data_IF_781049902365
#
_entry.id   IF_781049902365
#
_cell.length_a   1.000
_cell.length_b   1.000
_cell.length_c   1.000
_cell.angle_alpha   90.00
_cell.angle_beta   90.00
_cell.angle_gamma   90.00
#
_symmetry.space_group_name_H-M   'P 1'
#
loop_
_entity.id
_entity.type
_entity.pdbx_description
1 polymer ?
#
# COMPACT_ATOMS: atom_id res chain seq x y z
N UNK A 1 18.75 -5.54 1.52
CA UNK A 1 18.58 -4.15 0.54
C UNK A 1 17.02 -3.49 1.16
N UNK A 2 16.96 -2.15 1.00
CA UNK A 2 15.69 -1.17 0.99
C UNK A 2 14.74 -1.95 -0.28
N UNK A 3 13.44 -2.37 0.44
CA UNK A 3 12.69 -2.71 -0.71
C UNK A 3 12.35 -1.55 -1.92
N UNK A 4 12.17 -1.89 -3.17
CA UNK A 4 11.46 -0.39 -3.61
C UNK A 4 9.94 -1.01 -4.59
N UNK A 5 8.65 -0.22 -3.78
CA UNK A 5 8.13 -0.80 -4.52
C UNK A 5 7.49 0.26 -5.16
N UNK A 6 7.07 0.24 -6.05
CA UNK A 6 6.70 1.37 -7.67
C UNK A 6 5.09 1.13 -7.80
N UNK A 7 4.18 1.80 -7.64
CA UNK A 7 2.85 1.88 -7.93
C UNK A 7 2.22 2.61 -9.31
N UNK A 8 1.35 1.30 -9.89
CA UNK A 8 0.67 2.02 -11.27
C UNK A 8 -0.21 1.25 -11.11
N UNK A 9 -1.43 1.95 -11.94
CA UNK A 9 -2.53 1.75 -12.15
C UNK A 9 -2.68 0.71 -12.55
N UNK A 10 -2.20 0.53 -13.48
CA UNK A 10 -1.95 -1.17 -14.22
C UNK A 10 -0.68 -1.30 -14.56
N UNK A 11 0.14 -1.95 -13.78
CA UNK A 11 1.10 -2.62 -14.11
C UNK A 11 1.99 -3.59 -15.02
N UNK A 12 0.52 -3.98 -16.24
CA UNK A 12 1.20 -4.74 -17.11
C UNK A 12 1.33 -3.73 -17.87
N UNK A 13 0.91 -2.60 -18.38
CA UNK A 13 0.97 -1.81 -19.45
C UNK A 13 2.23 -1.04 -19.09
N UNK A 14 2.93 -1.18 -17.92
CA UNK A 14 4.21 -0.64 -17.33
C UNK A 14 5.66 -1.62 -17.74
N UNK A 15 5.36 -3.04 -17.61
CA UNK A 15 6.01 -4.10 -17.88
C UNK A 15 6.17 -4.66 -19.21
N UNK A 16 5.19 -3.79 -20.22
CA UNK A 16 4.73 -4.76 -21.63
C UNK A 16 6.30 -3.39 -22.33
N UNK A 17 6.60 -2.14 -22.11
CA UNK A 17 7.70 -1.57 -22.64
C UNK A 17 9.02 -1.44 -21.90
N UNK A 18 9.11 -2.15 -20.35
CA UNK A 18 9.41 -2.03 -20.00
C UNK A 18 10.64 -4.04 -19.94
N UNK A 19 11.67 -3.89 -20.62
CA UNK A 19 13.14 -5.07 -20.42
C UNK A 19 12.99 -5.01 -18.89
N UNK A 20 12.13 -6.18 -18.50
CA UNK A 20 12.52 -7.13 -17.18
C UNK A 20 12.67 -8.43 -16.99
N UNK A 21 13.02 -9.14 -16.23
CA UNK A 21 13.25 -10.83 -15.67
C UNK A 21 12.03 -10.66 -14.98
N UNK A 22 11.23 -11.50 -14.96
CA UNK A 22 10.07 -11.97 -13.56
C UNK A 22 11.14 -12.01 -12.36
N UNK A 23 10.78 -11.62 -10.96
CA UNK A 23 11.97 -12.65 -10.05
C UNK A 23 10.65 -14.06 -9.89
N UNK A 24 11.42 -14.70 -8.75
CA UNK A 24 10.87 -16.28 -8.52
C UNK A 24 11.05 -16.43 -7.27
N UNK A 25 9.77 -16.91 -6.62
CA UNK A 25 10.05 -17.41 -5.22
C UNK A 25 11.13 -18.83 -4.92
N UNK A 26 10.84 -19.13 -3.98
CA UNK A 26 11.69 -20.60 -3.43
C UNK A 26 10.78 -21.31 -3.58
N UNK A 27 9.83 -21.78 -4.37
CA UNK A 27 8.93 -22.55 -4.43
C UNK A 27 8.70 -22.70 -6.22
N UNK A 28 9.67 -22.03 -7.09
CA UNK A 28 9.73 -22.20 -8.31
C UNK A 28 8.54 -21.44 -9.09
N UNK A 29 8.22 -20.48 -8.29
CA UNK A 29 6.70 -20.12 -9.02
C UNK A 29 7.49 -18.59 -8.93
N UNK A 30 6.36 -18.00 -9.99
CA UNK A 30 6.82 -16.47 -10.25
C UNK A 30 6.56 -15.35 -9.30
N UNK A 31 7.15 -14.79 -8.64
CA UNK A 31 6.82 -13.84 -7.76
C UNK A 31 5.62 -12.85 -7.98
N UNK A 32 4.48 -12.64 -7.04
CA UNK A 32 3.84 -11.95 -7.21
C UNK A 32 4.05 -9.93 -8.57
N UNK A 33 5.30 -9.73 -8.00
CA UNK A 33 5.26 -8.01 -7.81
C UNK A 33 6.45 -8.01 -8.15
N UNK A 34 8.07 -8.62 -7.96
CA UNK A 34 8.98 -8.42 -8.13
C UNK A 34 9.15 -8.68 -9.88
N UNK A 35 10.24 -7.71 -10.22
CA UNK A 35 10.71 -7.42 -11.13
C UNK A 35 12.45 -7.08 -11.75
N UNK A 36 13.28 -7.57 -12.23
CA UNK A 36 14.30 -7.05 -12.29
C UNK A 36 14.57 -6.51 -13.53
N UNK A 37 14.61 -5.32 -13.52
CA UNK A 37 15.17 -4.13 -14.92
C UNK A 37 16.59 -4.81 -15.11
N UNK A 38 17.34 -5.17 -14.67
CA UNK A 38 19.02 -5.27 -14.75
C UNK A 38 19.11 -7.22 -14.93
N UNK A 39 20.47 -7.30 -15.90
CA UNK A 39 20.55 -8.55 -16.20
C UNK A 39 20.99 -9.99 -15.18
N UNK A 40 20.02 -10.74 -15.07
CA UNK A 40 19.98 -11.79 -13.81
C UNK A 40 19.79 -13.00 -14.76
N UNK A 41 20.50 -14.30 -14.56
CA UNK A 41 20.35 -15.85 -14.88
C UNK A 41 19.24 -16.36 -15.02
N UNK A 42 18.14 -16.01 -15.70
CA UNK A 42 16.72 -16.70 -16.16
C UNK A 42 17.12 -17.77 -17.47
N UNK A 43 15.18 -17.92 -17.26
CA UNK A 43 15.23 -19.38 -18.06
C UNK A 43 14.57 -18.16 -18.99
N UNK A 44 15.18 -18.66 -20.62
CA UNK A 44 14.69 -17.54 -21.53
C UNK A 44 13.25 -17.90 -22.40
N UNK A 45 13.02 -19.01 -21.93
CA UNK A 45 11.31 -19.67 -22.15
C UNK A 45 10.00 -18.57 -21.51
N UNK A 46 10.77 -18.97 -20.21
CA UNK A 46 9.68 -18.67 -19.08
C UNK A 46 9.67 -16.86 -18.71
N UNK A 47 10.72 -16.25 -19.00
CA UNK A 47 11.66 -15.07 -18.09
C UNK A 47 11.40 -15.09 -16.98
N UNK A 48 11.59 -15.74 -16.09
CA UNK A 48 11.68 -15.93 -14.94
C UNK A 48 12.90 -16.23 -14.07
N UNK A 49 13.20 -15.31 -13.31
CA UNK A 49 14.84 -15.71 -12.87
C UNK A 49 14.98 -17.24 -11.91
N UNK A 50 16.41 -17.98 -12.91
CA UNK A 50 16.79 -19.05 -12.01
C UNK A 50 17.11 -19.08 -10.61
N UNK A 51 17.44 -17.80 -9.92
CA UNK A 51 17.57 -17.25 -8.48
C UNK A 51 16.46 -17.29 -7.95
N UNK A 52 16.24 -18.14 -6.47
CA UNK A 52 14.50 -17.11 -6.11
C UNK A 52 15.38 -15.70 -5.95
N UNK A 53 14.34 -14.97 -4.79
CA UNK A 53 14.34 -13.60 -4.98
C UNK A 53 15.69 -13.54 -3.77
N UNK A 54 15.63 -14.52 -3.01
CA UNK A 54 16.47 -14.32 -1.23
C UNK A 54 18.04 -14.36 -1.82
N UNK A 55 17.74 -15.14 -2.42
CA UNK A 55 19.44 -15.96 -3.12
C UNK A 55 20.08 -15.05 -4.60
N UNK A 56 19.07 -14.37 -5.41
CA UNK A 56 19.50 -13.17 -5.82
C UNK A 56 19.84 -11.97 -4.98
N UNK A 57 18.89 -11.58 -4.42
CA UNK A 57 19.27 -10.35 -2.96
C UNK A 57 20.96 -10.42 -2.38
N UNK A 58 20.81 -11.98 -1.55
CA UNK A 58 22.31 -12.30 -1.48
C UNK A 58 23.39 -12.07 -2.68
N UNK A 59 23.38 -12.24 -3.18
CA UNK A 59 24.30 -12.31 -4.30
C UNK A 59 24.43 -10.77 -4.99
N UNK A 60 23.64 -9.17 -4.56
CA UNK A 60 23.32 -7.72 -4.77
C UNK A 60 22.89 -7.89 -6.10
N UNK A 61 22.23 -8.74 -6.73
CA UNK A 61 20.92 -8.30 -7.59
C UNK A 61 19.57 -7.53 -7.06
N UNK A 62 18.79 -6.34 -7.59
CA UNK A 62 17.78 -5.40 -6.94
C UNK A 62 16.25 -5.72 -7.65
N UNK A 63 15.86 -6.23 -6.61
CA UNK A 63 14.62 -6.88 -7.03
C UNK A 63 13.74 -5.21 -6.79
N UNK A 64 12.51 -4.85 -7.63
CA UNK A 64 11.75 -3.84 -7.60
C UNK A 64 10.62 -4.69 -7.87
N UNK A 65 9.71 -4.33 -6.75
CA UNK A 65 8.17 -4.68 -6.62
C UNK A 65 7.16 -3.49 -7.51
N UNK A 66 6.45 -3.70 -8.86
CA UNK A 66 5.64 -3.27 -9.06
C UNK A 66 4.63 -3.96 -8.93
N UNK A 67 3.98 -2.48 -8.07
CA UNK A 67 2.36 -3.00 -7.35
C UNK A 67 0.97 -2.34 -8.32
N UNK A 68 -0.11 -3.11 -8.52
CA UNK A 68 -1.71 -2.66 -9.46
C UNK A 68 -1.82 -1.59 -8.13
N UNK A 69 -1.80 -0.57 -8.24
CA UNK A 69 -2.63 0.18 -7.23
C UNK A 69 -3.91 0.90 -7.79
N UNK A 70 -5.03 0.23 -8.38
CA UNK A 70 -5.88 0.87 -9.44
C UNK A 70 -6.49 2.17 -8.87
N UNK A 71 -6.79 2.30 -7.96
CA UNK A 71 -7.42 3.96 -7.76
C UNK A 71 -6.54 5.01 -8.40
N UNK A 72 -5.54 4.82 -9.15
CA UNK A 72 -4.69 5.54 -9.60
C UNK A 72 -5.66 5.88 -11.25
N UNK A 73 -5.83 5.00 -11.60
CA UNK A 73 -6.93 5.18 -12.95
C UNK A 73 -7.69 5.92 -13.01
N UNK A 74 -8.43 6.58 -11.58
CA UNK A 74 -8.88 7.66 -11.89
C UNK A 74 -8.21 9.00 -12.15
N UNK A 75 -6.90 9.49 -11.79
CA UNK A 75 -6.22 10.56 -11.63
C UNK A 75 -5.44 10.23 -13.04
N UNK A 76 -5.88 12.07 -13.88
CA UNK A 76 -6.02 12.28 -15.27
C UNK A 76 -4.08 12.63 -15.23
N UNK A 77 -3.82 13.36 -14.14
CA UNK A 77 -2.29 13.95 -14.75
C UNK A 77 -1.65 14.11 -13.43
N UNK A 78 -0.22 14.13 -13.47
CA UNK A 78 0.99 14.53 -12.38
C UNK A 78 0.33 15.79 -11.60
N UNK A 79 -0.43 16.54 -11.84
CA UNK A 79 -0.68 17.79 -11.35
C UNK A 79 -2.11 17.24 -11.08
N UNK A 80 -3.02 17.35 -11.08
CA UNK A 80 -4.20 16.21 -10.50
C UNK A 80 -4.28 15.26 -9.57
N UNK A 81 -3.22 14.51 -9.48
CA UNK A 81 -2.32 13.84 -8.16
C UNK A 81 -2.14 14.72 -7.30
N UNK A 82 -1.24 15.51 -7.65
CA UNK A 82 -0.90 16.85 -6.45
C UNK A 82 -1.83 17.15 -5.85
N UNK A 83 -2.46 17.96 -6.09
CA UNK A 83 -3.73 18.57 -5.80
C UNK A 83 -5.04 17.33 -5.35
N UNK A 84 -5.18 16.29 -5.25
CA UNK A 84 -5.79 15.47 -4.44
C UNK A 84 -5.07 15.07 -2.95
N UNK A 85 -3.58 14.43 -3.23
CA UNK A 85 -2.75 14.67 -2.15
C UNK A 85 -2.80 15.91 -1.32
N UNK A 86 -2.83 17.29 -1.51
CA UNK A 86 -2.85 18.68 -1.36
C UNK A 86 -3.93 19.12 -0.13
N UNK A 87 -4.86 18.00 -0.84
CA UNK A 87 -6.68 18.63 -0.27
C UNK A 87 -6.79 17.53 0.99
N UNK A 88 -7.27 18.17 1.89
CA UNK A 88 -8.17 17.60 3.04
C UNK A 88 -9.24 16.97 2.67
N UNK A 89 -8.85 15.73 2.88
CA UNK A 89 -10.13 14.94 2.84
C UNK A 89 -11.34 15.00 3.67
N UNK A 90 -12.36 14.49 3.27
CA UNK A 90 -13.41 14.49 4.85
C UNK A 90 -13.29 13.13 5.61
N UNK A 91 -12.75 13.43 6.45
CA UNK A 91 -12.12 12.34 7.29
C UNK A 91 -13.81 11.52 7.39
N UNK A 92 -14.70 12.22 8.12
CA UNK A 92 -15.90 11.84 8.20
C UNK A 92 -16.60 10.35 7.55
N UNK A 93 -16.53 11.18 6.37
CA UNK A 93 -16.51 9.61 5.70
C UNK A 93 -16.18 8.40 5.65
N UNK A 94 -15.05 8.14 6.50
CA UNK A 94 -14.58 6.79 6.85
C UNK A 94 -15.91 6.01 8.17
N UNK A 95 -16.46 7.15 8.58
CA UNK A 95 -17.27 6.44 9.23
C UNK A 95 -18.86 5.98 9.19
N UNK A 96 -19.29 6.63 7.67
CA UNK A 96 -19.89 5.75 6.46
C UNK A 96 -19.85 4.80 6.06
N UNK A 97 -20.72 3.38 6.65
CA UNK A 97 -20.43 2.18 6.09
C UNK A 97 -20.01 2.08 4.77
N UNK A 98 -21.22 2.38 4.05
CA UNK A 98 -20.98 2.68 2.35
C UNK A 98 -19.90 2.91 2.16
N UNK A 99 -19.01 4.09 2.52
CA UNK A 99 -18.33 4.67 1.73
C UNK A 99 -16.74 3.90 2.11
N UNK A 100 -16.81 3.87 3.59
CA UNK A 100 -15.30 2.89 3.89
C UNK A 100 -15.20 1.67 3.79
N UNK A 101 -16.76 0.52 3.05
CA UNK A 101 -16.46 -0.68 2.66
C UNK A 101 -15.57 -0.17 0.86
N UNK A 102 -15.97 0.92 0.38
CA UNK A 102 -15.35 0.89 -1.06
C UNK A 102 -13.87 1.46 -0.30
N UNK A 103 -13.42 2.14 0.21
CA UNK A 103 -12.03 2.34 0.34
C UNK A 103 -10.59 1.27 0.56
N UNK A 104 -9.63 1.44 -0.38
CA UNK A 104 -8.77 0.86 -0.01
C UNK A 104 -8.25 0.46 1.58
N UNK A 105 -8.11 -1.13 1.34
CA UNK A 105 -7.25 -1.07 2.58
C UNK A 105 -8.17 -1.38 3.86
N UNK A 106 -9.03 -0.37 4.16
CA UNK A 106 -9.67 0.01 5.31
C UNK A 106 -11.20 -0.79 5.35
N UNK A 107 -11.89 -1.77 3.81
CA UNK A 107 -12.88 -2.23 3.73
C UNK A 107 -12.87 -3.73 4.33
N UNK A 108 -14.15 -3.55 5.48
CA UNK A 108 -14.42 -4.51 6.22
C UNK A 108 -14.05 -3.77 7.70
N UNK A 109 -13.87 -2.72 7.93
CA UNK A 109 -12.83 -2.63 9.05
C UNK A 109 -14.03 -1.28 9.67
N UNK A 110 -14.55 -0.90 8.98
CA UNK A 110 -15.71 0.27 9.52
C UNK A 110 -15.86 0.39 10.69
N UNK A 111 -16.38 -0.88 11.79
CA UNK A 111 -16.69 -1.10 13.08
C UNK A 111 -15.57 -0.13 13.95
N UNK A 112 -14.24 -0.60 13.23
CA UNK A 112 -13.15 -0.05 14.35
C UNK A 112 -12.72 1.37 13.68
N UNK A 113 -12.45 1.50 12.51
CA UNK A 113 -12.56 3.04 11.92
C UNK A 113 -13.75 4.24 12.52
N UNK A 114 -15.06 3.60 12.51
CA UNK A 114 -15.55 4.58 13.35
C UNK A 114 -15.29 4.71 15.04
N UNK A 115 -14.56 3.44 15.59
CA UNK A 115 -14.66 4.05 16.94
C UNK A 115 -13.30 5.11 17.26
N UNK A 116 -12.34 4.69 16.10
CA UNK A 116 -10.47 5.22 16.33
C UNK A 116 -10.55 6.65 15.54
N UNK A 117 -11.97 6.92 14.72
CA UNK A 117 -11.36 7.84 14.02
C UNK A 117 -10.65 9.07 13.42
N UNK A 118 -9.72 7.98 12.53
CA UNK A 118 -8.49 8.91 12.27
C UNK A 118 -8.58 9.91 11.36
N UNK A 119 -7.92 11.17 11.60
CA UNK A 119 -8.31 12.60 11.53
C UNK A 119 -7.08 13.40 10.59
N UNK A 120 -5.72 11.93 10.34
CA UNK A 120 -4.76 12.86 9.35
C UNK A 120 -4.10 11.56 8.81
N UNK A 121 -3.36 11.77 7.94
CA UNK A 121 -2.36 10.59 6.91
C UNK A 121 -1.31 9.63 8.01
N UNK A 122 -1.37 10.75 9.25
CA UNK A 122 -0.12 9.85 9.98
C UNK A 122 -1.28 8.98 11.34
N UNK A 123 -2.13 8.87 11.59
CA UNK A 123 -3.10 8.19 11.81
C UNK A 123 -3.89 7.56 11.34
N UNK A 124 -4.15 7.83 10.11
CA UNK A 124 -4.17 6.43 9.37
C UNK A 124 -2.97 5.51 8.93
N UNK A 125 -2.29 5.68 8.76
CA UNK A 125 -0.89 4.77 8.87
C UNK A 125 -0.73 4.16 10.03
N UNK A 126 -1.45 5.10 11.36
CA UNK A 126 -1.44 4.15 12.57
C UNK A 126 -2.18 3.06 12.58
N UNK A 127 -3.37 3.19 12.05
CA UNK A 127 -4.26 2.46 11.78
C UNK A 127 -4.18 1.18 11.06
N UNK A 128 -3.80 1.51 9.72
CA UNK A 128 -3.13 0.35 8.69
C UNK A 128 -1.83 -0.32 9.83
N UNK A 129 -1.31 0.27 10.40
CA UNK A 129 -0.61 -0.80 11.02
C UNK A 129 -1.03 -1.85 12.26
N UNK A 130 -2.28 -1.13 12.79
CA UNK A 130 -2.79 -1.22 14.00
C UNK A 130 -3.87 -2.58 13.42
N UNK A 131 -4.21 -2.82 12.37
CA UNK A 131 -5.31 -4.02 11.79
C UNK A 131 -4.23 -5.42 11.60
N UNK A 132 -2.61 -5.13 11.42
CA UNK A 132 -2.04 -6.32 11.45
C UNK A 132 -1.97 -7.07 12.30
N UNK A 133 -1.98 -8.29 12.04
CA UNK A 133 -1.74 -9.47 13.20
C UNK A 133 -1.02 -9.08 14.48
N UNK A 134 0.41 -8.85 14.30
CA UNK A 134 1.27 -8.57 14.92
C UNK A 134 0.99 -7.77 15.83
N UNK A 135 -0.08 -6.60 15.36
CA UNK A 135 -0.44 -5.27 16.54
C UNK A 135 -1.46 -4.72 17.03
N UNK A 136 -2.67 -6.18 16.43
CA UNK A 136 -4.02 -5.93 17.45
C UNK A 136 -4.02 -5.76 18.28
N UNK A 137 -3.22 -6.33 19.75
CA UNK A 137 -2.58 -6.33 20.98
C UNK A 137 -2.95 -4.75 21.07
N UNK A 138 -2.70 -3.65 20.23
CA UNK A 138 -2.67 -2.27 20.55
C UNK A 138 -4.03 -1.73 20.55
N UNK A 139 -4.64 -2.22 19.76
CA UNK A 139 -6.73 -2.07 19.62
C UNK A 139 -6.91 -1.03 21.11
N UNK A 140 -6.87 -2.17 22.08
CA UNK A 140 -8.05 -1.87 23.45
C UNK A 140 -6.87 -0.52 23.68
N UNK A 141 -5.96 -0.09 23.46
CA UNK A 141 -4.93 0.97 24.19
C UNK A 141 -5.45 2.09 23.35
N UNK A 142 -5.57 1.57 22.30
CA UNK A 142 -5.51 3.13 21.41
C UNK A 142 -7.00 3.06 21.38
N UNK A 143 -8.11 2.58 21.40
CA UNK A 143 -9.49 2.92 21.64
C UNK A 143 -9.58 3.56 22.79
N UNK A 144 -9.30 3.51 23.89
CA UNK A 144 -9.10 4.10 25.49
C UNK A 144 -8.15 5.38 25.40
N UNK A 145 -7.31 5.31 25.06
CA UNK A 145 -5.97 6.87 24.87
C UNK A 145 -5.56 7.20 23.39
N UNK A 146 -6.44 6.94 22.88
CA UNK A 146 -6.28 7.69 21.04
C UNK A 146 -4.46 7.54 20.95
N UNK A 147 -4.44 7.10 19.52
CA UNK A 147 -3.32 7.60 18.82
C UNK A 147 -2.02 7.41 19.27
N UNK A 148 -2.10 8.71 20.06
CA UNK A 148 -1.02 9.35 20.70
C UNK A 148 -0.67 8.11 21.92
N UNK A 149 -1.36 7.35 21.82
CA UNK A 149 -0.51 6.34 23.15
C UNK A 149 0.04 5.13 22.67
N UNK A 150 -0.21 5.06 21.12
CA UNK A 150 0.23 3.87 20.49
C UNK A 150 1.54 4.20 19.74
N UNK A 151 1.84 5.36 19.85
CA UNK A 151 2.86 5.75 18.20
C UNK A 151 4.19 5.22 18.64
N UNK A 152 4.69 4.59 19.47
CA UNK A 152 6.33 4.55 19.40
C UNK A 152 6.28 3.16 19.48
N UNK A 153 5.11 1.95 20.10
CA UNK A 153 5.00 0.50 20.03
C UNK A 153 4.27 0.44 18.77
N UNK A 154 3.61 1.44 18.12
CA UNK A 154 3.14 0.98 16.77
C UNK A 154 4.54 0.50 15.65
N UNK A 155 5.59 1.09 15.05
CA UNK A 155 6.52 0.79 14.22
C UNK A 155 7.51 0.10 14.77
N UNK A 156 7.41 -0.54 16.10
CA UNK A 156 8.76 -1.38 16.70
C UNK A 156 8.31 -2.31 16.33
N UNK A 157 9.46 -3.32 15.73
CA UNK A 157 9.69 -4.82 14.92
C UNK A 157 9.65 -5.36 16.14
N UNK A 158 8.29 -6.41 16.12
CA UNK A 158 8.61 -7.73 17.15
C UNK A 158 9.21 -9.06 16.49
N UNK A 159 9.74 -9.93 17.21
CA UNK A 159 10.73 -10.81 16.49
C UNK A 159 9.42 -12.25 15.83
N UNK A 160 8.32 -12.50 16.02
CA UNK A 160 7.63 -13.33 15.93
C UNK A 160 6.45 -13.19 14.76
N UNK A 161 6.57 -11.92 14.33
CA UNK A 161 5.10 -11.57 13.74
C UNK A 161 5.96 -10.68 12.10
N UNK A 162 5.04 -10.54 11.33
CA UNK A 162 4.92 -9.56 9.93
C UNK A 162 5.31 -8.25 11.02
N UNK A 163 5.75 -7.55 10.34
CA UNK A 163 5.89 -5.84 10.56
C UNK A 163 5.77 -5.26 9.02
N UNK A 164 4.92 -4.57 9.88
CA UNK A 164 4.12 -3.17 8.41
C UNK A 164 4.86 -2.35 8.18
N UNK A 165 6.10 -1.75 7.83
CA UNK A 165 6.68 -0.73 7.86
C UNK A 165 5.98 0.52 7.74
N UNK A 166 6.65 1.67 8.80
CA UNK A 166 6.08 3.55 8.63
C UNK A 166 5.64 3.61 7.61
N UNK A 167 7.05 3.46 6.36
CA UNK A 167 6.64 3.88 4.78
C UNK A 167 5.91 3.31 3.86
N UNK A 168 5.27 2.01 3.93
CA UNK A 168 4.52 1.08 3.28
C UNK A 168 3.40 1.88 3.85
N UNK A 169 2.65 1.69 5.46
CA UNK A 169 2.04 2.41 6.07
C UNK A 169 1.30 3.95 5.40
N UNK A 170 2.03 4.99 5.85
CA UNK A 170 2.03 6.16 5.10
C UNK A 170 1.60 6.32 3.49
N UNK A 171 2.28 5.51 2.78
CA UNK A 171 2.34 5.25 1.28
C UNK A 171 0.84 5.35 1.19
N UNK A 172 0.25 3.61 1.75
CA UNK A 172 -0.64 3.75 1.90
C UNK A 172 -1.84 4.61 2.18
N UNK A 173 -1.80 4.85 3.25
CA UNK A 173 -2.45 6.44 3.69
C UNK A 173 -2.97 7.13 2.94
N UNK A 174 -1.94 7.82 2.04
CA UNK A 174 -1.77 8.55 0.83
C UNK A 174 -2.97 8.14 -0.34
N UNK A 175 -2.46 7.16 -0.30
CA UNK A 175 -3.38 6.76 -1.78
C UNK A 175 -4.85 6.41 -1.28
N UNK A 176 -5.20 6.01 0.13
CA UNK A 176 -7.05 6.17 0.67
C UNK A 176 -6.88 8.08 0.55
N UNK A 177 -6.36 8.94 0.89
CA UNK A 177 -6.64 10.15 0.72
C UNK A 177 -6.55 10.55 -0.64
N UNK A 178 -5.87 10.02 -1.88
CA UNK A 178 -6.29 10.49 -3.25
C UNK A 178 -7.51 10.06 -3.99
N UNK A 179 -7.85 8.20 -3.43
CA UNK A 179 -9.21 7.79 -3.70
C UNK A 179 -10.03 8.79 -3.13
N UNK A 180 -10.19 8.98 -1.55
CA UNK A 180 -11.28 9.66 -0.96
C UNK A 180 -11.90 10.59 -1.80
N UNK A 181 -10.99 11.66 -2.29
CA UNK A 181 -10.94 12.90 -2.58
C UNK A 181 -11.51 12.74 -4.02
N UNK A 182 -10.81 11.96 -4.83
CA UNK A 182 -11.68 11.22 -6.45
C UNK A 182 -12.74 10.65 -6.35
N UNK A 183 -13.19 9.61 -4.95
CA UNK A 183 -15.01 9.98 -5.08
C UNK A 183 -15.86 10.88 -4.82
N UNK A 184 -15.23 12.02 -4.09
CA UNK A 184 -16.22 12.96 -3.65
C UNK A 184 -15.98 14.21 -4.84
N UNK A 185 -14.98 14.03 -5.95
CA UNK A 185 -15.15 14.71 -7.34
C UNK A 185 -15.97 14.10 -8.55
N UNK A 186 -15.71 12.51 -8.40
CA UNK A 186 -16.94 12.04 -9.06
C UNK A 186 -18.27 12.68 -8.84
N UNK A 187 -18.44 12.89 -7.26
CA UNK A 187 -20.03 12.63 -7.11
C UNK A 187 -20.44 14.29 -7.39
N UNK A 188 -19.52 15.06 -6.98
CA UNK A 188 -19.48 16.52 -7.42
C UNK A 188 -20.02 16.80 -8.87
N UNK A 189 -19.36 16.52 -10.06
CA UNK A 189 -19.38 16.60 -11.38
C UNK A 189 -20.96 15.59 -11.79
N UNK A 190 -21.48 14.46 -10.79
CA UNK A 190 -23.01 13.86 -11.26
C UNK A 190 -23.92 14.72 -10.88
N UNK A 191 -23.60 16.21 -9.95
CA UNK A 191 -24.60 17.10 -9.41
C UNK A 191 -24.87 18.46 -10.34
N UNK A 192 -23.58 18.39 -11.15
CA UNK A 192 -23.49 19.98 -11.43
C UNK A 192 -24.08 19.34 -13.24
#
# INVERSE_FOLDING_TARGET
MPDIDIDFADRTKALAILKHIDARLDTDKKHNTGVYCTSIPHNPVTNISTLDYKDAESRGYFKIDFLNVSVYDGVKTKEHLTQLLDKEPIWELLEEKDFCDKIFHVNGYHNLISKLKPRSVEQLAMFLALIRPGKKHLIPICEKNGFKSIKDDIWQKTEESYFFKKSHATSYACVIVVQMNLICEQLTDLTD
#
